data_IF_431188757240
#
_entry.id   IF_431188757240
#
_cell.length_a   1.000
_cell.length_b   1.000
_cell.length_c   1.000
_cell.angle_alpha   90.00
_cell.angle_beta   90.00
_cell.angle_gamma   90.00
#
_symmetry.space_group_name_H-M   'P 1'
#
loop_
_entity.id
_entity.type
_entity.pdbx_description
1 polymer ?
#
# COMPACT_ATOMS: atom_id res chain seq x y z
N UNK A 1 12.67 2.12 -15.11
CA UNK A 1 11.39 1.39 -15.14
C UNK A 1 10.40 2.26 -14.97
N UNK A 2 9.75 2.86 -16.07
CA UNK A 2 8.56 3.85 -15.56
C UNK A 2 7.12 2.77 -15.77
N UNK A 3 6.37 3.00 -14.67
CA UNK A 3 5.40 2.15 -14.27
C UNK A 3 4.33 2.99 -15.01
N UNK A 4 3.01 2.34 -15.80
CA UNK A 4 2.79 3.02 -16.65
C UNK A 4 1.00 2.79 -15.90
N UNK A 5 0.00 3.70 -15.88
CA UNK A 5 -1.32 3.49 -14.93
C UNK A 5 -2.28 3.70 -15.96
N UNK A 6 -2.68 2.40 -16.13
CA UNK A 6 -3.87 2.05 -17.38
C UNK A 6 -4.97 1.77 -16.31
N UNK A 7 -6.34 1.78 -17.02
CA UNK A 7 -7.72 1.97 -16.78
C UNK A 7 -8.25 0.34 -16.58
N UNK A 8 -9.11 -0.10 -15.54
CA UNK A 8 -9.32 -1.40 -15.91
C UNK A 8 -10.63 -1.49 -16.50
N UNK A 9 -10.67 -2.12 -17.87
CA UNK A 9 -12.14 -1.67 -18.85
C UNK A 9 -13.35 -2.16 -18.38
N UNK A 10 -13.15 -2.80 -17.28
CA UNK A 10 -14.53 -3.57 -16.66
C UNK A 10 -15.22 -2.37 -15.72
N UNK A 11 -14.06 -1.87 -14.66
CA UNK A 11 -14.40 -0.90 -13.11
C UNK A 11 -13.68 0.33 -13.21
N UNK A 12 -12.84 0.97 -14.33
CA UNK A 12 -12.22 1.82 -14.56
C UNK A 12 -11.46 2.60 -13.28
N UNK A 13 -11.23 1.35 -12.52
CA UNK A 13 -10.36 2.09 -11.70
C UNK A 13 -8.50 1.49 -11.81
N UNK A 14 -7.71 2.40 -11.12
CA UNK A 14 -6.36 2.39 -11.92
C UNK A 14 -5.73 0.60 -11.47
N UNK A 15 -5.02 0.45 -13.19
CA UNK A 15 -3.85 -0.87 -12.80
C UNK A 15 -2.71 -0.58 -12.96
N UNK A 16 -1.94 -0.22 -12.34
CA UNK A 16 -0.25 -0.32 -12.02
C UNK A 16 -0.02 -1.26 -12.80
N UNK A 17 0.76 -0.95 -14.08
CA UNK A 17 1.71 -1.90 -14.98
C UNK A 17 2.69 -1.93 -14.93
N UNK A 18 3.84 -3.42 -15.21
CA UNK A 18 4.95 -3.15 -15.36
C UNK A 18 5.42 -3.06 -16.87
N UNK A 19 6.23 -2.58 -17.94
CA UNK A 19 6.36 -2.36 -19.05
C UNK A 19 6.57 -4.01 -19.30
N UNK A 20 7.08 -4.79 -19.40
CA UNK A 20 6.87 -6.29 -19.85
C UNK A 20 5.97 -7.10 -19.44
N UNK A 21 4.54 -6.80 -18.49
CA UNK A 21 4.07 -7.42 -17.69
C UNK A 21 2.47 -7.30 -18.85
N UNK A 22 2.41 -8.74 -19.58
CA UNK A 22 1.44 -8.97 -20.41
C UNK A 22 -0.32 -9.37 -19.57
N UNK A 23 -0.46 -9.25 -18.06
CA UNK A 23 -1.65 -10.01 -17.44
C UNK A 23 -1.37 -9.07 -16.16
N UNK A 24 -2.37 -8.33 -15.73
CA UNK A 24 -2.87 -8.10 -14.80
C UNK A 24 -4.10 -8.31 -13.61
N UNK A 25 -3.92 -8.60 -12.54
CA UNK A 25 -5.52 -8.93 -11.29
C UNK A 25 -5.87 -7.20 -11.15
N UNK A 26 -7.06 -7.26 -11.68
CA UNK A 26 -7.70 -5.89 -10.61
C UNK A 26 -8.26 -5.85 -9.31
N UNK A 27 -7.30 -5.38 -8.29
CA UNK A 27 -7.66 -5.29 -6.97
C UNK A 27 -9.39 -4.87 -6.42
N UNK A 28 -9.52 -4.29 -7.71
CA UNK A 28 -11.50 -3.57 -7.29
C UNK A 28 -12.27 -4.80 -7.28
N UNK A 29 -12.78 -5.03 -9.11
CA UNK A 29 -13.45 -5.93 -9.41
C UNK A 29 -13.37 -7.28 -9.67
N UNK A 30 -12.43 -8.10 -9.23
CA UNK A 30 -11.79 -9.48 -9.51
C UNK A 30 -11.70 -9.51 -11.06
N UNK A 31 -11.46 -8.62 -11.94
CA UNK A 31 -11.12 -9.17 -13.20
C UNK A 31 -9.89 -9.04 -13.71
N UNK A 32 -9.51 -10.02 -14.52
CA UNK A 32 -8.41 -10.75 -15.22
C UNK A 32 -8.32 -10.00 -16.31
N UNK A 33 -7.06 -9.04 -16.82
CA UNK A 33 -7.10 -8.09 -17.98
C UNK A 33 -5.86 -9.25 -18.25
N UNK A 34 -5.91 -8.45 -19.81
CA UNK A 34 -4.83 -9.36 -20.83
C UNK A 34 -4.15 -7.93 -21.50
N UNK A 35 -3.01 -7.30 -21.47
CA UNK A 35 -2.43 -6.02 -22.19
C UNK A 35 -2.01 -6.59 -23.61
N UNK A 36 -3.03 -6.37 -24.65
CA UNK A 36 -2.94 -6.60 -25.97
C UNK A 36 -1.82 -5.53 -26.76
N UNK A 37 -0.44 -5.64 -26.78
CA UNK A 37 -0.10 -4.41 -27.48
C UNK A 37 -0.03 -5.05 -29.07
N UNK A 38 -0.03 -4.24 -29.81
CA UNK A 38 -0.22 -4.59 -31.53
C UNK A 38 0.97 -4.25 -31.92
N UNK A 39 1.70 -5.28 -32.56
CA UNK A 39 3.35 -5.54 -32.84
C UNK A 39 2.89 -4.62 -34.39
N UNK A 40 1.76 -4.28 -35.09
CA UNK A 40 2.13 -3.98 -36.28
C UNK A 40 1.65 -2.13 -36.18
N UNK A 41 1.56 -1.71 -35.33
CA UNK A 41 1.36 -0.05 -35.16
C UNK A 41 1.49 0.17 -33.58
N UNK A 42 2.60 0.81 -33.63
CA UNK A 42 2.91 1.94 -32.40
C UNK A 42 1.88 2.68 -32.17
N UNK A 43 0.74 1.92 -31.73
CA UNK A 43 -0.51 2.06 -30.99
C UNK A 43 -0.43 2.01 -29.25
N UNK A 44 -1.48 2.99 -29.15
CA UNK A 44 -1.87 2.98 -27.23
C UNK A 44 -2.07 1.36 -27.36
N UNK A 45 -0.99 1.18 -25.85
CA UNK A 45 -1.67 -0.14 -25.35
C UNK A 45 -2.91 -0.38 -24.64
N UNK A 46 -3.87 -1.55 -25.53
CA UNK A 46 -5.14 -2.10 -25.07
C UNK A 46 -5.40 -3.15 -23.92
N UNK A 47 -6.66 -2.78 -23.47
CA UNK A 47 -6.75 -3.94 -21.69
C UNK A 47 -7.89 -4.84 -22.69
N UNK A 48 -7.70 -6.49 -22.78
CA UNK A 48 -9.24 -6.75 -23.50
C UNK A 48 -9.26 -7.39 -21.74
N UNK A 49 -10.50 -7.62 -21.39
CA UNK A 49 -10.91 -9.12 -20.72
C UNK A 49 -10.89 -10.09 -20.48
N UNK A 50 -9.71 -10.87 -19.71
CA UNK A 50 -9.41 -12.37 -19.64
C UNK A 50 -10.62 -13.03 -18.89
N UNK A 51 -10.52 -14.73 -19.60
CA UNK A 51 -11.47 -15.41 -19.39
C UNK A 51 -11.65 -16.20 -17.85
N UNK A 52 -10.85 -15.30 -16.90
CA UNK A 52 -10.63 -16.09 -15.96
C UNK A 52 -11.88 -15.52 -14.77
N UNK A 53 -12.50 -16.27 -14.75
CA UNK A 53 -13.72 -16.45 -13.45
C UNK A 53 -12.96 -15.38 -12.24
N UNK A 54 -14.38 -14.17 -11.97
CA UNK A 54 -13.96 -13.47 -11.24
C UNK A 54 -14.16 -14.57 -9.58
N UNK A 55 -14.36 -14.96 -9.21
CA UNK A 55 -14.23 -16.19 -7.96
C UNK A 55 -12.99 -16.39 -8.10
N UNK A 56 -11.93 -17.35 -8.97
CA UNK A 56 -10.75 -17.17 -8.54
C UNK A 56 -9.76 -16.36 -8.69
N UNK A 57 -10.08 -15.09 -9.19
CA UNK A 57 -9.36 -13.87 -9.11
C UNK A 57 -9.56 -13.38 -7.66
N UNK A 58 -10.90 -13.53 -6.98
CA UNK A 58 -11.14 -13.33 -5.57
C UNK A 58 -9.99 -14.52 -4.49
N UNK A 59 -10.43 -15.88 -4.91
CA UNK A 59 -9.69 -17.08 -4.10
C UNK A 59 -7.71 -16.47 -4.25
N UNK A 60 -7.31 -16.54 -5.55
CA UNK A 60 -6.08 -15.27 -5.53
C UNK A 60 -5.85 -14.35 -4.50
N UNK A 61 -6.69 -13.52 -4.70
CA UNK A 61 -6.75 -12.43 -3.59
C UNK A 61 -6.36 -12.86 -1.96
N UNK A 62 -7.83 -13.88 -1.79
CA UNK A 62 -7.26 -14.22 -0.48
C UNK A 62 -6.16 -15.04 0.03
N UNK A 63 -5.60 -16.08 -0.84
CA UNK A 63 -4.30 -16.61 -0.64
C UNK A 63 -3.26 -15.62 -0.72
N UNK A 64 -2.87 -14.63 -1.38
CA UNK A 64 -2.33 -13.34 -1.50
C UNK A 64 -2.00 -12.91 -0.19
N UNK A 65 -3.32 -12.27 0.35
CA UNK A 65 -3.60 -11.79 1.69
C UNK A 65 -3.22 -12.75 2.63
N UNK A 66 -3.07 -13.81 2.78
CA UNK A 66 -3.24 -14.97 3.88
C UNK A 66 -1.38 -15.17 3.48
N UNK A 67 -0.77 -14.68 3.11
CA UNK A 67 0.89 -14.53 2.73
C UNK A 67 1.24 -16.20 1.84
N UNK A 68 -0.46 -16.74 1.49
CA UNK A 68 -0.04 -18.09 0.71
C UNK A 68 0.26 -17.88 -0.77
N UNK A 69 1.46 -17.29 -1.21
CA UNK A 69 1.98 -16.98 -2.54
C UNK A 69 1.68 -18.14 -3.83
N UNK A 70 2.56 -18.34 -3.49
CA UNK A 70 2.47 -19.89 -4.19
C UNK A 70 1.58 -20.75 -4.72
N UNK A 71 0.85 -20.97 -3.58
CA UNK A 71 -0.33 -21.67 -3.90
C UNK A 71 -1.44 -20.63 -4.76
N UNK A 72 -1.47 -18.79 -4.52
CA UNK A 72 -2.15 -17.86 -5.34
C UNK A 72 -1.34 -18.31 -6.89
N UNK A 73 -0.16 -17.98 -7.10
CA UNK A 73 0.33 -18.37 -8.00
C UNK A 73 -0.24 -19.90 -9.29
N UNK A 74 -0.01 -20.60 -8.38
CA UNK A 74 -0.33 -22.06 -9.14
C UNK A 74 -2.00 -21.87 -9.31
N UNK A 75 -2.79 -21.62 -8.91
CA UNK A 75 -4.33 -21.59 -8.96
C UNK A 75 -4.18 -20.57 -10.18
N UNK A 76 -3.78 -19.52 -9.99
CA UNK A 76 -4.11 -18.85 -11.15
C UNK A 76 -3.52 -19.43 -12.48
N UNK A 77 -2.42 -19.38 -12.67
CA UNK A 77 -1.89 -20.48 -14.01
C UNK A 77 -2.15 -21.18 -14.22
N UNK A 78 -3.16 -22.16 -13.58
CA UNK A 78 -4.38 -23.42 -13.78
C UNK A 78 -5.38 -23.32 -14.36
N UNK A 79 -6.17 -21.84 -14.24
CA UNK A 79 -7.41 -21.37 -14.63
C UNK A 79 -7.19 -20.18 -15.64
N UNK A 80 -5.71 -19.65 -15.58
CA UNK A 80 -5.29 -18.97 -16.74
C UNK A 80 -4.72 -19.13 -17.85
N UNK A 81 -4.35 -20.74 -17.87
CA UNK A 81 -3.67 -21.66 -19.11
C UNK A 81 -2.78 -20.28 -19.41
N UNK A 82 -1.98 -20.19 -18.13
CA UNK A 82 -0.22 -19.31 -19.02
C UNK A 82 0.38 -19.81 -17.69
N UNK A 83 1.90 -19.69 -18.41
CA UNK A 83 2.82 -20.06 -17.25
C UNK A 83 3.05 -19.80 -16.28
N UNK A 84 3.87 -20.01 -15.29
CA UNK A 84 3.57 -20.43 -13.87
C UNK A 84 4.59 -18.66 -13.71
N UNK A 85 5.96 -18.24 -14.72
CA UNK A 85 6.09 -17.13 -14.36
C UNK A 85 5.21 -15.99 -14.72
N UNK A 86 4.42 -15.76 -15.79
CA UNK A 86 3.49 -15.02 -16.11
C UNK A 86 2.33 -14.81 -14.78
N UNK A 87 1.41 -16.07 -14.34
CA UNK A 87 1.21 -15.96 -12.82
C UNK A 87 1.93 -15.48 -11.90
N UNK A 88 3.05 -15.63 -11.47
CA UNK A 88 3.75 -15.22 -11.01
C UNK A 88 3.98 -13.28 -11.02
N UNK A 89 4.40 -12.55 -12.14
CA UNK A 89 4.44 -10.94 -12.52
C UNK A 89 2.87 -10.90 -12.30
N UNK A 90 1.87 -11.49 -12.51
CA UNK A 90 0.34 -10.88 -12.07
C UNK A 90 -0.05 -10.99 -11.06
N UNK A 91 0.51 -12.12 -10.26
CA UNK A 91 -0.02 -11.67 -8.93
C UNK A 91 0.92 -11.22 -8.10
N UNK A 92 2.25 -10.78 -8.02
CA UNK A 92 3.03 -9.49 -7.67
C UNK A 92 2.32 -8.39 -7.87
N UNK A 93 2.17 -7.91 -9.03
CA UNK A 93 1.47 -6.92 -9.39
C UNK A 93 0.13 -6.62 -8.50
N UNK A 94 -0.61 -7.65 -8.17
CA UNK A 94 -1.63 -7.72 -6.81
C UNK A 94 -0.62 -7.19 -5.47
N UNK A 95 0.33 -8.03 -5.52
CA UNK A 95 1.02 -7.98 -3.72
C UNK A 95 1.65 -6.99 -3.69
N UNK A 96 2.52 -6.27 -4.69
CA UNK A 96 3.55 -5.21 -4.46
C UNK A 96 2.70 -3.89 -3.89
N UNK A 97 2.17 -3.16 -4.71
CA UNK A 97 1.62 -1.82 -4.90
C UNK A 97 0.57 -1.95 -3.27
N UNK A 98 -0.10 -3.20 -2.56
CA UNK A 98 -1.48 -3.05 -1.98
C UNK A 98 -0.11 -3.44 -0.99
N UNK A 99 0.34 -4.43 -0.21
CA UNK A 99 0.70 -4.95 0.69
C UNK A 99 2.16 -3.77 1.00
N UNK A 100 2.64 -2.90 0.33
CA UNK A 100 3.47 -2.38 0.60
C UNK A 100 2.83 -1.07 1.16
N UNK A 101 1.93 -0.14 0.13
CA UNK A 101 1.52 0.82 0.96
C UNK A 101 0.82 0.00 2.38
N UNK A 102 0.15 -0.49 2.37
CA UNK A 102 -0.44 -1.06 3.94
C UNK A 102 0.42 -1.21 4.95
N UNK A 103 1.98 -1.47 4.64
CA UNK A 103 3.03 -2.16 5.57
C UNK A 103 3.38 -0.49 5.97
N UNK A 104 4.11 0.14 4.87
CA UNK A 104 4.51 1.42 4.98
C UNK A 104 3.93 2.93 5.67
N UNK A 105 2.79 2.39 5.40
CA UNK A 105 1.64 3.75 5.54
C UNK A 105 0.87 3.54 6.76
N UNK A 106 0.58 2.57 7.57
CA UNK A 106 0.46 1.94 8.83
C UNK A 106 1.10 3.33 10.20
N UNK A 107 -0.05 4.41 10.11
CA UNK A 107 0.66 5.40 11.57
C UNK A 107 1.07 4.51 12.74
N UNK A 108 2.05 4.51 13.27
CA UNK A 108 2.71 4.35 14.03
C UNK A 108 2.36 4.45 15.38
N UNK A 109 1.72 3.19 16.70
CA UNK A 109 1.21 3.62 18.00
C UNK A 109 1.91 4.52 18.59
N UNK A 110 1.77 4.91 19.73
CA UNK A 110 2.45 5.73 20.55
C UNK A 110 3.71 5.21 21.13
N UNK A 111 2.98 3.61 21.59
CA UNK A 111 4.24 2.98 22.43
C UNK A 111 4.97 2.10 21.65
N UNK A 112 4.93 1.94 20.27
CA UNK A 112 5.49 1.70 19.29
C UNK A 112 6.65 2.74 18.91
N UNK A 113 6.06 3.75 19.19
CA UNK A 113 6.94 5.53 18.36
C UNK A 113 8.16 5.39 20.17
N UNK A 114 7.69 5.21 21.52
CA UNK A 114 8.48 5.08 22.74
C UNK A 114 9.48 4.06 22.33
N UNK A 115 9.23 2.78 22.04
CA UNK A 115 10.44 1.34 22.00
C UNK A 115 11.45 1.60 20.85
N UNK A 116 10.93 2.28 20.12
CA UNK A 116 11.82 2.82 18.72
C UNK A 116 12.64 4.03 19.21
N UNK A 117 12.61 5.05 19.94
CA UNK A 117 12.65 5.86 20.73
C UNK A 117 14.07 5.48 20.98
N UNK A 118 13.41 4.29 22.22
CA UNK A 118 14.71 4.21 23.38
C UNK A 118 15.61 3.22 22.29
N UNK A 119 14.98 2.42 21.35
CA UNK A 119 16.28 1.81 20.19
C UNK A 119 17.42 1.96 19.58
N UNK A 120 16.86 3.51 19.11
CA UNK A 120 18.13 4.41 18.51
C UNK A 120 18.61 5.04 19.65
N UNK A 121 18.14 5.50 20.58
CA UNK A 121 18.60 6.10 21.61
C UNK A 121 19.82 5.56 22.08
N UNK A 122 19.51 3.39 22.37
CA UNK A 122 20.45 2.82 22.90
C UNK A 122 21.58 2.43 21.65
N UNK A 123 21.21 2.75 20.40
CA UNK A 123 22.07 2.36 19.38
C UNK A 123 23.46 3.43 18.87
N UNK A 124 22.86 4.41 19.30
CA UNK A 124 23.73 5.70 19.41
C UNK A 124 24.37 6.28 20.57
N UNK A 125 24.05 5.75 21.76
CA UNK A 125 24.61 5.93 23.36
C UNK A 125 25.70 4.75 23.08
N UNK A 126 25.47 3.14 22.46
CA UNK A 126 26.51 2.35 22.29
C UNK A 126 27.83 2.47 21.15
N UNK A 127 27.19 3.14 20.07
CA UNK A 127 28.08 3.59 19.20
C UNK A 127 29.29 4.75 19.72
N UNK A 128 28.58 5.53 20.30
CA UNK A 128 29.75 6.67 21.54
C UNK A 128 30.68 6.11 22.51
N UNK A 129 29.59 5.20 22.95
CA UNK A 129 30.95 4.79 24.16
C UNK A 129 31.62 3.86 22.99
N UNK A 130 31.43 3.11 22.09
CA UNK A 130 32.26 2.62 21.30
C UNK A 130 33.21 3.44 20.30
N UNK A 131 33.15 4.38 20.02
CA UNK A 131 33.81 5.22 19.23
C UNK A 131 34.73 6.06 20.42
N UNK A 132 34.60 6.29 21.69
CA UNK A 132 35.44 6.52 23.16
C UNK A 132 36.25 5.66 23.09
N UNK A 133 36.19 4.62 23.23
CA UNK A 133 37.26 3.15 23.79
C UNK A 133 37.80 2.99 22.52
N UNK A 134 37.25 3.36 21.44
CA UNK A 134 38.10 2.59 20.35
C UNK A 134 39.44 3.61 19.85
N UNK A 135 39.56 4.76 20.52
CA UNK A 135 40.51 5.97 20.66
C UNK A 135 41.59 5.15 21.62
N UNK A 136 41.72 3.72 22.15
CA UNK A 136 42.65 3.46 23.06
C UNK A 136 43.26 2.68 22.04
N UNK A 137 42.77 1.87 20.83
CA UNK A 137 43.62 1.41 19.51
C UNK A 137 42.90 -0.12 19.72
N UNK A 138 41.79 -0.22 19.79
CA UNK A 138 41.09 -1.69 19.59
C UNK A 138 40.16 -1.48 18.28
N UNK A 139 40.66 -1.82 17.40
CA UNK A 139 40.06 -2.35 15.94
C UNK A 139 38.33 -2.32 16.32
N UNK A 140 38.57 -3.26 16.72
CA UNK A 140 37.17 -3.55 17.04
C UNK A 140 36.06 -2.99 17.80
N UNK A 141 36.33 -1.91 18.57
CA UNK A 141 35.16 -0.81 19.01
C UNK A 141 34.97 0.35 17.70
N UNK A 142 36.03 0.73 17.05
CA UNK A 142 35.88 1.19 16.02
C UNK A 142 34.85 0.70 14.79
N UNK A 143 34.54 -0.86 14.21
CA UNK A 143 34.06 -1.23 13.66
C UNK A 143 32.34 -1.81 14.62
N UNK A 144 32.49 -1.68 15.78
CA UNK A 144 31.38 -1.41 16.23
C UNK A 144 30.99 -0.55 16.56
N UNK A 145 31.43 0.29 16.88
CA UNK A 145 30.48 2.13 16.55
C UNK A 145 29.88 2.36 15.18
N UNK A 146 30.96 1.78 13.73
CA UNK A 146 29.71 1.73 12.95
C UNK A 146 28.54 1.19 12.53
N UNK A 147 28.63 -0.53 13.07
CA UNK A 147 27.62 -1.19 12.85
C UNK A 147 26.88 -0.44 14.04
N UNK A 148 26.61 -0.10 14.75
CA UNK A 148 25.85 0.58 15.19
C UNK A 148 25.17 2.01 15.10
N UNK A 149 25.93 2.67 14.55
CA UNK A 149 25.28 3.79 13.50
C UNK A 149 24.65 3.55 12.22
N UNK A 150 25.43 2.54 11.93
CA UNK A 150 24.74 1.87 10.12
C UNK A 150 23.30 1.45 10.98
N UNK A 151 22.92 0.43 11.93
CA UNK A 151 21.86 0.02 12.21
C UNK A 151 21.23 1.18 12.98
N UNK A 152 21.12 2.46 13.66
CA UNK A 152 20.62 3.45 14.11
C UNK A 152 19.64 4.03 12.42
N UNK A 153 21.07 4.06 11.30
CA UNK A 153 20.43 4.89 10.30
C UNK A 153 19.32 4.14 9.75
N UNK A 154 19.55 2.54 9.23
CA UNK A 154 18.57 1.88 8.39
C UNK A 154 16.98 1.56 9.43
N UNK A 155 17.41 1.46 10.73
CA UNK A 155 16.43 2.04 11.29
C UNK A 155 15.41 3.18 11.45
N UNK A 156 16.31 4.31 11.67
CA UNK A 156 15.21 5.67 11.30
C UNK A 156 14.84 5.56 9.75
N UNK A 157 15.72 5.30 8.63
CA UNK A 157 15.45 4.81 7.26
C UNK A 157 13.87 4.23 7.39
N UNK A 158 13.73 3.04 7.62
CA UNK A 158 12.73 2.07 7.96
C UNK A 158 11.32 2.61 8.94
N UNK A 159 11.85 3.55 9.52
CA UNK A 159 10.53 4.19 10.32
C UNK A 159 10.12 5.67 10.29
N UNK A 160 11.01 6.25 9.35
CA UNK A 160 10.74 7.79 8.87
C UNK A 160 9.34 7.68 7.87
N UNK A 161 8.61 6.70 7.31
CA UNK A 161 7.44 6.93 6.50
C UNK A 161 6.50 6.77 7.83
N UNK A 162 6.73 5.68 9.01
CA UNK A 162 5.41 5.50 9.35
C UNK A 162 5.43 6.92 10.67
N UNK A 163 6.38 7.28 10.74
CA UNK A 163 6.46 8.70 11.53
C UNK A 163 5.90 9.58 10.98
N UNK A 164 5.91 9.76 9.42
CA UNK A 164 5.18 11.05 8.63
C UNK A 164 3.84 10.76 8.25
N UNK A 165 3.76 9.36 8.16
CA UNK A 165 2.06 8.74 8.26
C UNK A 165 1.57 8.97 9.89
N UNK A 166 1.76 8.94 10.65
CA UNK A 166 1.26 9.56 12.50
C UNK A 166 1.43 10.89 12.16
N UNK A 167 1.89 11.81 11.61
CA UNK A 167 2.29 13.13 11.39
C UNK A 167 1.48 13.22 10.80
N UNK A 168 1.15 12.55 9.39
CA UNK A 168 -0.64 13.35 8.65
C UNK A 168 -1.63 13.06 9.42
N UNK A 169 -1.36 12.05 9.74
CA UNK A 169 -2.93 11.09 10.74
C UNK A 169 -3.62 12.27 11.99
N UNK A 170 -3.11 12.54 12.76
CA UNK A 170 -2.51 13.83 13.99
C UNK A 170 -2.87 14.92 13.35
N UNK A 171 -1.85 15.84 12.80
CA UNK A 171 -1.80 16.98 12.00
C UNK A 171 -1.91 17.49 10.38
N UNK A 172 -2.66 16.36 9.85
CA UNK A 172 -2.47 16.75 8.27
C UNK A 172 -3.36 17.29 8.24
N UNK A 173 -3.20 18.69 6.79
CA UNK A 173 -4.34 19.26 6.28
C UNK A 173 -5.45 18.70 6.33
N UNK A 174 -6.69 19.30 6.85
CA UNK A 174 -8.05 18.68 6.54
C UNK A 174 -9.23 18.66 5.38
N UNK A 175 -9.81 17.55 5.19
CA UNK A 175 -10.17 17.78 3.64
C UNK A 175 -11.59 16.72 3.57
N UNK A 176 -12.09 16.48 2.28
CA UNK A 176 -13.11 15.61 2.24
C UNK A 176 -12.88 14.35 1.55
N UNK A 177 -13.06 13.43 1.53
CA UNK A 177 -12.77 12.23 0.75
C UNK A 177 -14.12 11.69 -0.22
N UNK A 178 -14.20 11.32 -1.09
CA UNK A 178 -15.22 10.74 -1.88
C UNK A 178 -14.92 9.64 -2.05
N UNK A 179 -15.58 8.46 -1.48
CA UNK A 179 -15.04 7.00 -2.19
C UNK A 179 -15.88 6.77 -3.54
N UNK A 180 -14.77 6.41 -4.69
CA UNK A 180 -14.66 6.59 -5.89
C UNK A 180 -15.27 4.42 -6.22
N UNK A 181 -14.27 3.74 -5.49
CA UNK A 181 -14.37 2.29 -5.30
C UNK A 181 -13.87 2.26 -4.22
N UNK A 182 -14.42 0.88 -3.59
CA UNK A 182 -14.02 0.11 -2.26
C UNK A 182 -13.79 -1.45 -2.57
N UNK A 183 -13.21 -2.16 -2.19
CA UNK A 183 -12.55 -3.22 -2.26
C UNK A 183 -12.29 -3.62 -1.12
N UNK A 184 -13.24 -4.91 -0.57
CA UNK A 184 -12.57 -5.69 0.59
C UNK A 184 -11.37 -6.62 0.13
N UNK A 185 -10.05 -6.79 1.27
CA UNK A 185 -9.34 -7.50 0.52
C UNK A 185 -8.92 -8.71 1.67
N UNK A 186 -9.29 -8.42 2.74
CA UNK A 186 -9.55 -9.34 4.14
C UNK A 186 -10.62 -8.89 5.14
N UNK A 187 -11.70 -9.72 5.20
CA UNK A 187 -12.71 -9.52 6.41
C UNK A 187 -11.91 -10.00 7.38
N UNK A 188 -11.97 -9.56 9.07
CA UNK A 188 -11.72 -10.43 9.97
C UNK A 188 -10.18 -10.04 9.85
N UNK A 189 -9.55 -9.12 9.30
CA UNK A 189 -7.89 -8.83 9.38
C UNK A 189 -7.50 -9.15 10.42
N UNK A 190 -8.22 -8.22 11.45
CA UNK A 190 -7.86 -8.29 12.77
C UNK A 190 -9.11 -8.53 13.52
N UNK A 191 -9.52 -9.08 14.64
CA UNK A 191 -10.69 -9.23 15.48
C UNK A 191 -11.40 -7.82 15.38
N UNK A 192 -12.69 -7.56 14.73
CA UNK A 192 -13.58 -7.36 14.46
C UNK A 192 -13.04 -6.16 13.52
N UNK A 193 -11.88 -6.16 12.38
CA UNK A 193 -11.56 -5.11 11.34
C UNK A 193 -11.12 -5.40 10.14
N UNK A 194 -11.78 -5.03 9.34
CA UNK A 194 -11.99 -5.56 8.19
C UNK A 194 -11.06 -4.47 7.29
N UNK A 195 -10.00 -5.16 6.72
CA UNK A 195 -8.94 -4.69 5.51
C UNK A 195 -9.69 -3.92 4.28
N UNK A 196 -9.45 -3.14 3.71
CA UNK A 196 -9.96 -2.44 2.59
C UNK A 196 -9.36 -1.61 1.72
N UNK A 197 -9.30 -1.28 0.47
CA UNK A 197 -8.60 -0.84 -0.85
C UNK A 197 -9.47 0.30 -0.99
N UNK A 198 -9.25 1.29 -1.15
CA UNK A 198 -10.01 2.63 -1.45
C UNK A 198 -9.83 3.17 -2.05
N UNK A 199 -10.43 3.90 -3.58
CA UNK A 199 -10.16 4.91 -4.01
C UNK A 199 -10.69 5.77 -3.67
N UNK A 200 -10.56 7.09 -3.38
CA UNK A 200 -11.29 8.05 -2.81
C UNK A 200 -10.46 9.55 -3.43
N UNK A 201 -11.62 10.24 -4.31
CA UNK A 201 -11.27 12.05 -4.30
C UNK A 201 -11.17 12.95 -3.34
N UNK A 202 -10.09 13.48 -3.20
CA UNK A 202 -9.87 14.41 -2.01
C UNK A 202 -10.13 15.55 -2.42
N UNK A 203 -11.26 16.27 -1.96
CA UNK A 203 -11.48 18.04 -1.98
C UNK A 203 -11.11 18.61 -0.56
N UNK A 204 -9.66 19.58 -0.65
CA UNK A 204 -9.16 20.12 -0.20
C UNK A 204 -10.07 21.02 0.74
N UNK A 205 -10.39 21.28 2.52
CA UNK A 205 -11.36 22.32 3.16
C UNK A 205 -11.10 23.72 2.90
N UNK A 206 -9.25 24.18 3.07
CA UNK A 206 -8.73 24.94 3.02
C UNK A 206 -8.64 25.49 1.34
N UNK A 207 -9.83 25.08 0.08
CA UNK A 207 -9.55 25.26 -1.71
C UNK A 207 -8.09 24.65 -1.81
N UNK A 208 -7.90 24.15 -2.83
CA UNK A 208 -7.36 23.70 -3.75
C UNK A 208 -7.38 22.89 -5.28
N UNK A 209 -6.79 21.98 -5.29
CA UNK A 209 -7.16 21.41 -6.79
C UNK A 209 -7.78 19.73 -6.38
N UNK A 210 -8.66 19.27 -6.20
CA UNK A 210 -8.81 17.73 -5.65
C UNK A 210 -8.08 16.94 -6.38
N UNK A 211 -7.49 15.85 -5.73
CA UNK A 211 -6.76 14.95 -6.32
C UNK A 211 -7.74 13.36 -6.22
N UNK A 212 -7.27 12.38 -6.51
CA UNK A 212 -6.93 11.07 -6.38
C UNK A 212 -5.76 10.29 -5.33
N UNK A 213 -6.21 9.57 -4.97
CA UNK A 213 -5.35 8.62 -3.89
C UNK A 213 -5.89 7.66 -3.66
N UNK A 214 -5.15 6.33 -3.72
CA UNK A 214 -5.51 4.66 -3.18
C UNK A 214 -4.85 4.49 -1.94
N UNK A 215 -5.69 4.32 -0.78
CA UNK A 215 -4.79 3.76 -0.25
C UNK A 215 -6.29 2.58 0.63
N UNK A 216 -5.37 2.09 1.35
CA UNK A 216 -5.93 0.69 2.10
C UNK A 216 -5.96 0.81 3.77
N UNK A 217 -6.93 0.92 4.33
CA UNK A 217 -7.51 1.04 5.79
C UNK A 217 -8.15 0.14 6.07
N UNK A 218 -7.69 0.02 7.65
CA UNK A 218 -8.12 -0.96 8.29
C UNK A 218 -9.44 -0.41 8.98
N UNK A 219 -10.42 -0.88 8.74
CA UNK A 219 -11.68 -0.51 8.56
C UNK A 219 -12.89 -1.90 9.98
N UNK A 220 -13.33 -1.10 11.02
CA UNK A 220 -14.28 -1.32 12.17
C UNK A 220 -15.02 -2.04 11.21
N UNK A 221 -15.60 -3.51 12.02
CA UNK A 221 -17.18 -4.24 11.05
C UNK A 221 -18.28 -2.70 11.49
N UNK A 222 -18.34 -2.29 12.62
CA UNK A 222 -19.30 -1.17 12.53
C UNK A 222 -19.23 0.26 11.81
N UNK A 223 -18.01 0.50 11.00
CA UNK A 223 -17.68 1.13 10.59
C UNK A 223 -17.69 0.96 8.72
N UNK A 224 -18.13 -0.14 8.65
CA UNK A 224 -17.98 -0.67 6.88
C UNK A 224 -19.28 0.04 6.34
N UNK A 225 -20.21 0.05 6.88
CA UNK A 225 -21.44 0.95 5.86
C UNK A 225 -21.11 2.34 5.68
N UNK A 226 -19.90 2.62 6.15
CA UNK A 226 -19.67 4.18 6.05
C UNK A 226 -18.64 4.50 4.82
N UNK A 227 -18.04 3.16 4.58
CA UNK A 227 -16.73 3.01 3.65
C UNK A 227 -17.39 2.33 2.37
N UNK A 228 -18.59 3.13 1.93
CA UNK A 228 -19.47 2.72 0.19
C UNK A 228 -18.80 3.97 -0.76
N UNK A 229 -19.27 3.54 -1.77
CA UNK A 229 -18.99 3.76 -2.99
C UNK A 229 -19.65 5.31 -2.61
N UNK A 230 -19.98 6.14 -3.02
CA UNK A 230 -20.41 7.45 -2.96
C UNK A 230 -20.38 8.29 -2.07
N UNK A 231 -19.90 7.56 -0.53
CA UNK A 231 -20.02 8.42 0.50
C UNK A 231 -18.58 9.26 0.48
N UNK A 232 -19.03 10.36 1.21
CA UNK A 232 -18.20 11.31 1.70
C UNK A 232 -18.14 11.52 2.89
N UNK A 233 -16.70 11.74 3.63
CA UNK A 233 -16.22 11.25 4.67
C UNK A 233 -14.99 12.59 5.14
N UNK A 234 -14.97 12.56 6.86
CA UNK A 234 -13.28 13.59 6.67
C UNK A 234 -12.34 13.21 6.47
N UNK A 235 -11.05 14.12 6.18
CA UNK A 235 -9.92 12.72 6.04
C UNK A 235 -8.97 14.01 6.12
N UNK A 236 -7.53 13.70 7.15
CA UNK A 236 -6.18 14.43 6.89
C UNK A 236 -5.24 13.48 5.56
N UNK A 237 -4.61 14.80 5.27
CA UNK A 237 -4.03 14.11 4.04
C UNK A 237 -2.26 15.27 3.99
N UNK A 238 -1.87 14.69 3.16
CA UNK A 238 -0.44 15.48 2.92
C UNK A 238 -0.37 16.11 1.14
N UNK A 239 0.12 17.04 0.93
CA UNK A 239 0.32 17.36 -0.36
C UNK A 239 1.86 17.26 -0.60
N UNK A 240 2.46 15.69 -0.57
CA UNK A 240 4.16 15.60 -0.71
C UNK A 240 4.28 14.89 -2.43
N UNK A 241 4.96 14.77 -2.80
CA UNK A 241 4.88 14.08 -3.74
C UNK A 241 4.04 12.80 -4.06
N UNK A 242 4.16 11.74 -2.64
CA UNK A 242 3.20 10.81 -2.68
C UNK A 242 2.24 10.87 -1.38
N UNK A 243 1.28 11.54 -1.87
CA UNK A 243 0.53 11.82 -0.93
C UNK A 243 -0.78 10.76 0.28
N UNK A 244 -0.96 10.73 1.05
CA UNK A 244 -1.42 10.36 2.16
C UNK A 244 -2.68 10.56 2.29
N UNK A 245 -3.90 9.59 2.79
CA UNK A 245 -4.87 10.20 3.03
C UNK A 245 -5.25 8.98 4.15
N UNK A 246 -6.01 9.55 5.00
CA UNK A 246 -6.46 9.05 6.64
C UNK A 246 -7.93 9.39 6.92
N UNK A 247 -8.43 8.49 7.42
CA UNK A 247 -9.71 9.34 8.02
C UNK A 247 -9.74 9.24 9.03
N UNK A 248 -10.62 10.67 9.77
CA UNK A 248 -10.89 10.93 11.08
C UNK A 248 -11.23 10.18 11.67
N UNK A 249 -11.16 9.68 12.47
CA UNK A 249 -11.71 8.99 13.72
C UNK A 249 -11.97 9.36 14.36
N UNK A 250 -13.42 9.11 15.23
CA UNK A 250 -14.21 8.11 14.57
C UNK A 250 -14.51 8.42 12.82
N UNK A 251 -15.03 7.48 11.80
CA UNK A 251 -15.50 7.73 10.16
C UNK A 251 -16.90 8.16 10.90
N UNK A 252 -16.71 9.55 9.94
CA UNK A 252 -18.17 10.14 10.21
C UNK A 252 -18.40 10.06 8.34
N UNK A 253 -19.78 10.45 7.79
CA UNK A 253 -20.45 10.43 6.57
C UNK A 253 -20.93 11.74 6.37
N UNK A 254 -19.89 12.39 6.30
CA UNK A 254 -20.40 14.34 5.64
C UNK A 254 -21.38 14.42 4.42
N UNK A 255 -21.64 13.86 3.78
CA UNK A 255 -22.30 13.70 2.49
C UNK A 255 -22.53 12.43 1.73
N UNK A 256 -23.33 11.88 0.80
CA UNK A 256 -23.48 11.32 0.16
C UNK A 256 -23.95 11.75 -1.43
N UNK A 257 -22.61 11.39 -2.41
CA UNK A 257 -23.11 11.61 -3.86
C UNK A 257 -23.91 10.64 -4.27
#
# INVERSE_FOLDING_TARGET
MQAQTLTCPHCGAPLPLQATQQIALCAYCNTSVRVVADPAAPGPVRLAADQVPHAIVEQVKQLVVAGRQDEAIALYAEHAAVTQAEASEAVKQLITPLLFRLTRRMPMQWGAMLIVFLLISGLLAGAGWAALRAVQGELGLALLALACLAAAVLLVRFIAPHLVSALVYNFGAEGRARFVKVAVLKVDYVKGGTLVLALVDVTPAAGGASFRDEEAWLVRSESMPKVAVGNIIRVRFDRGKDPRVFPISPIEVVGRG
#
